data_IF_052114753474
#
_entry.id   IF_052114753474
#
_cell.length_a   1.000
_cell.length_b   1.000
_cell.length_c   1.000
_cell.angle_alpha   90.00
_cell.angle_beta   90.00
_cell.angle_gamma   90.00
#
_symmetry.space_group_name_H-M   'P 1'
#
loop_
_entity.id
_entity.type
_entity.pdbx_description
1 polymer ?
#
# COMPACT_ATOMS: atom_id res chain seq x y z
N UNK A 1 -0.41 34.31 -11.28
CA UNK A 1 0.62 33.54 -12.54
C UNK A 1 1.95 33.59 -11.80
N UNK A 2 2.91 32.51 -11.81
CA UNK A 2 4.25 32.82 -11.34
C UNK A 2 4.80 33.55 -12.65
N UNK A 3 5.65 34.38 -12.68
CA UNK A 3 6.46 34.59 -13.89
C UNK A 3 7.38 33.59 -14.03
N UNK A 4 7.72 32.56 -14.89
CA UNK A 4 8.52 31.24 -15.00
C UNK A 4 9.41 32.43 -15.50
N UNK A 5 10.81 32.33 -15.15
CA UNK A 5 11.80 32.84 -15.28
C UNK A 5 12.22 32.40 -16.93
N UNK A 6 12.61 33.24 -17.93
CA UNK A 6 12.40 33.33 -19.26
C UNK A 6 13.47 31.88 -20.22
N UNK A 7 14.48 32.31 -19.13
CA UNK A 7 15.46 31.21 -19.55
C UNK A 7 14.72 29.63 -20.08
N UNK A 8 14.38 29.59 -18.12
CA UNK A 8 13.31 28.52 -18.25
C UNK A 8 12.36 27.77 -19.19
N UNK A 9 11.63 28.80 -19.46
CA UNK A 9 10.91 28.69 -20.71
C UNK A 9 11.14 28.20 -21.91
N UNK A 10 12.65 28.83 -22.00
CA UNK A 10 13.32 28.80 -23.22
C UNK A 10 14.09 27.21 -23.79
N UNK A 11 14.72 26.89 -22.67
CA UNK A 11 15.04 25.52 -22.30
C UNK A 11 13.99 24.28 -22.43
N UNK A 12 12.93 24.53 -21.89
CA UNK A 12 11.63 23.74 -22.05
C UNK A 12 11.28 23.08 -23.19
N UNK A 13 10.80 24.55 -23.90
CA UNK A 13 10.77 24.58 -25.63
C UNK A 13 11.54 23.90 -26.13
N UNK A 14 13.05 24.16 -26.12
CA UNK A 14 14.36 24.26 -26.75
C UNK A 14 14.17 21.98 -26.94
N UNK A 15 14.44 21.65 -25.18
CA UNK A 15 14.34 20.25 -24.86
C UNK A 15 13.08 19.41 -25.35
N UNK A 16 12.10 20.01 -25.53
CA UNK A 16 11.04 19.79 -25.76
C UNK A 16 10.76 19.40 -27.52
N UNK A 17 11.59 20.10 -27.81
CA UNK A 17 11.45 20.20 -29.49
C UNK A 17 12.34 19.04 -30.41
N UNK A 18 13.87 19.38 -29.26
CA UNK A 18 14.71 18.35 -29.59
C UNK A 18 14.52 16.40 -29.44
N UNK A 19 13.29 16.42 -28.48
CA UNK A 19 12.95 15.22 -28.17
C UNK A 19 11.63 14.87 -28.52
N UNK A 20 11.13 15.20 -29.66
CA UNK A 20 9.68 15.77 -29.83
C UNK A 20 9.04 13.96 -30.57
N UNK A 21 10.34 13.32 -30.47
CA UNK A 21 9.93 12.07 -30.95
C UNK A 21 9.10 10.79 -29.90
N UNK A 22 9.46 11.40 -28.60
CA UNK A 22 9.86 10.97 -27.38
C UNK A 22 8.25 12.28 -26.76
N UNK A 23 7.78 11.37 -25.69
CA UNK A 23 6.69 12.53 -25.15
C UNK A 23 7.74 13.14 -24.48
N UNK A 24 6.37 14.63 -24.17
CA UNK A 24 6.81 15.42 -23.47
C UNK A 24 7.97 15.35 -22.63
N UNK A 25 9.21 15.85 -22.59
CA UNK A 25 10.36 15.60 -21.46
C UNK A 25 10.73 16.79 -20.45
N UNK A 26 10.29 18.06 -20.68
CA UNK A 26 10.05 19.56 -19.63
C UNK A 26 9.32 19.34 -19.23
N UNK A 27 9.10 19.86 -17.83
CA UNK A 27 7.48 20.26 -16.73
C UNK A 27 7.96 21.46 -16.47
N UNK A 28 6.89 22.19 -15.91
CA UNK A 28 7.15 22.88 -14.95
C UNK A 28 6.08 22.31 -13.74
N UNK A 29 6.99 22.28 -12.42
CA UNK A 29 6.66 21.36 -11.35
C UNK A 29 5.52 22.59 -10.35
N UNK A 30 5.01 23.93 -11.13
CA UNK A 30 3.96 24.70 -10.91
C UNK A 30 2.52 24.38 -10.79
N UNK A 31 2.38 23.46 -11.23
CA UNK A 31 1.05 22.74 -11.61
C UNK A 31 0.29 23.15 -12.51
N UNK A 32 0.97 23.84 -13.55
CA UNK A 32 0.33 24.24 -14.74
C UNK A 32 0.92 23.19 -15.98
N UNK A 33 1.27 22.30 -15.76
CA UNK A 33 1.67 20.78 -16.66
C UNK A 33 1.14 19.66 -15.77
N UNK A 34 0.64 18.98 -16.39
CA UNK A 34 0.87 17.71 -16.13
C UNK A 34 1.60 16.75 -16.13
N UNK A 35 2.18 16.13 -14.89
CA UNK A 35 3.41 15.89 -14.68
C UNK A 35 3.39 14.21 -14.52
N UNK A 36 4.69 13.43 -15.57
CA UNK A 36 4.76 12.29 -14.86
C UNK A 36 4.57 11.56 -13.27
N UNK A 37 4.81 12.70 -12.87
CA UNK A 37 4.92 12.39 -11.05
C UNK A 37 3.65 12.64 -10.21
N UNK A 38 2.97 13.07 -10.91
CA UNK A 38 1.40 13.77 -10.63
C UNK A 38 0.53 12.15 -10.31
N UNK A 39 0.31 11.82 -9.25
CA UNK A 39 -0.43 10.62 -8.72
C UNK A 39 -1.92 11.02 -9.11
N UNK A 40 -2.54 10.70 -10.00
CA UNK A 40 -3.55 11.13 -10.31
C UNK A 40 -4.68 10.29 -9.51
N UNK A 41 -4.66 9.27 -9.41
CA UNK A 41 -5.54 8.60 -8.36
C UNK A 41 -5.05 7.09 -6.96
N UNK A 42 -5.82 7.15 -5.98
CA UNK A 42 -4.97 6.32 -5.17
C UNK A 42 -6.28 4.99 -5.21
N UNK A 43 -5.59 3.96 -4.47
CA UNK A 43 -6.60 2.72 -3.83
C UNK A 43 -6.45 2.28 -2.36
N UNK A 44 -7.76 2.07 -1.85
CA UNK A 44 -7.40 2.20 -0.55
C UNK A 44 -7.02 0.74 -0.04
N UNK A 45 -6.56 0.61 0.91
CA UNK A 45 -5.87 -0.62 1.98
C UNK A 45 -7.34 -1.62 2.73
N UNK A 46 -7.97 -0.77 2.21
CA UNK A 46 -9.74 -0.93 3.92
C UNK A 46 -8.84 -0.43 4.77
N UNK A 47 -8.38 0.02 5.22
CA UNK A 47 -7.66 0.56 6.19
C UNK A 47 -7.34 2.11 6.32
N UNK A 48 -8.69 2.85 6.20
CA UNK A 48 -8.60 4.40 6.66
C UNK A 48 -6.72 5.06 6.89
N UNK A 49 -6.41 4.58 8.20
CA UNK A 49 -5.59 5.15 9.17
C UNK A 49 -3.84 4.45 8.44
N UNK A 50 -3.98 3.58 7.57
CA UNK A 50 -2.78 2.82 6.33
C UNK A 50 -2.62 3.67 5.59
N UNK A 51 -4.41 4.40 4.99
CA UNK A 51 -4.15 5.12 3.63
C UNK A 51 -3.35 6.27 4.16
N UNK A 52 -4.08 7.27 5.08
CA UNK A 52 -3.57 8.20 5.58
C UNK A 52 -1.88 8.15 6.11
N UNK A 53 -1.73 6.80 6.58
CA UNK A 53 0.30 7.04 6.72
C UNK A 53 0.87 6.89 5.14
N UNK A 54 0.32 6.11 4.41
CA UNK A 54 0.87 6.08 3.37
C UNK A 54 0.46 6.93 2.44
N UNK A 55 -0.07 7.97 2.14
CA UNK A 55 -0.69 9.10 1.17
C UNK A 55 -0.44 10.64 1.81
N UNK A 56 -0.67 10.56 3.24
CA UNK A 56 -0.80 11.44 4.05
C UNK A 56 -1.65 12.73 3.12
N UNK A 57 -2.51 12.30 2.31
CA UNK A 57 -4.03 12.86 2.16
C UNK A 57 -5.41 12.09 3.00
N UNK A 58 -6.72 12.72 2.61
CA UNK A 58 -7.41 11.90 2.70
C UNK A 58 -8.28 11.33 1.87
N UNK A 59 -8.73 10.17 1.61
CA UNK A 59 -9.16 9.19 0.99
C UNK A 59 -8.02 8.66 -0.02
N UNK A 60 -6.84 8.64 0.09
CA UNK A 60 -5.37 8.01 -0.10
C UNK A 60 -5.67 6.65 -0.33
N UNK A 61 -4.47 6.15 0.03
CA UNK A 61 -3.50 4.66 0.09
C UNK A 61 -2.75 5.07 -0.74
N UNK A 62 -2.59 3.41 -1.63
CA UNK A 62 -1.75 3.06 -2.58
C UNK A 62 -1.99 3.71 -4.06
N UNK A 63 -0.64 4.31 -4.52
CA UNK A 63 -0.93 4.94 -5.49
C UNK A 63 -1.22 4.46 -6.79
N UNK A 64 -1.94 4.72 -7.97
CA UNK A 64 -1.73 3.77 -9.19
C UNK A 64 -0.75 4.58 -9.81
N UNK A 65 -0.44 4.14 -10.70
CA UNK A 65 0.84 4.25 -11.99
C UNK A 65 2.45 3.94 -10.54
N UNK A 66 1.92 3.80 -9.24
CA UNK A 66 2.95 3.36 -8.73
C UNK A 66 3.82 1.82 -8.19
N UNK A 67 4.80 1.43 -8.23
CA UNK A 67 4.49 0.24 -7.44
C UNK A 67 4.96 -0.07 -5.81
N UNK A 68 4.06 -0.70 -5.08
CA UNK A 68 3.98 -0.87 -4.06
C UNK A 68 4.82 -2.71 -3.45
N UNK A 69 5.50 -2.40 -2.70
CA UNK A 69 5.83 -3.87 -1.76
C UNK A 69 5.44 -3.77 -0.28
N UNK A 70 4.59 -4.69 -0.06
CA UNK A 70 4.21 -5.47 1.15
C UNK A 70 5.05 -6.37 1.73
N UNK A 71 5.83 -6.39 2.66
CA UNK A 71 6.73 -7.35 3.09
C UNK A 71 6.36 -7.46 4.56
N UNK A 72 7.15 -8.40 5.26
CA UNK A 72 6.80 -9.06 6.30
C UNK A 72 7.47 -10.72 6.92
N UNK A 73 7.60 -10.93 7.75
CA UNK A 73 7.25 -12.47 8.32
C UNK A 73 6.29 -13.24 7.94
N UNK A 74 6.67 -14.73 7.90
CA UNK A 74 5.32 -15.74 8.06
C UNK A 74 4.05 -15.14 8.71
N UNK A 75 2.91 -15.11 8.26
CA UNK A 75 1.94 -15.35 8.82
C UNK A 75 1.31 -13.47 9.53
N UNK A 76 2.03 -12.51 8.96
CA UNK A 76 2.04 -11.38 9.09
C UNK A 76 0.59 -10.68 8.71
N UNK A 77 0.17 -11.29 7.77
CA UNK A 77 -1.25 -10.58 6.52
C UNK A 77 -0.99 -9.89 5.60
N UNK A 78 0.31 -10.15 4.54
CA UNK A 78 0.92 -9.96 3.44
C UNK A 78 -0.81 -10.12 2.57
N UNK A 79 -0.32 -10.76 2.21
CA UNK A 79 -1.77 -11.72 1.32
C UNK A 79 -2.93 -11.01 1.24
N UNK A 80 -3.61 -11.33 2.81
CA UNK A 80 -4.47 -10.66 3.09
C UNK A 80 -5.39 -8.99 2.80
N UNK A 81 -3.95 -8.55 3.39
CA UNK A 81 -3.74 -6.65 3.09
C UNK A 81 -3.45 -6.88 1.27
N UNK A 82 -3.03 -8.18 0.63
CA UNK A 82 -3.27 -7.43 -0.47
C UNK A 82 -4.34 -7.70 -1.44
N UNK A 83 -4.96 -8.79 -1.30
CA UNK A 83 -6.56 -9.10 -1.22
C UNK A 83 -7.49 -7.97 -0.73
N UNK A 84 -7.33 -7.20 0.44
CA UNK A 84 -8.22 -5.86 0.21
C UNK A 84 -7.97 -5.00 -0.67
N UNK A 85 -7.03 -4.92 -1.24
CA UNK A 85 -6.62 -3.90 -2.06
C UNK A 85 -7.25 -4.15 -3.20
N UNK A 86 -7.40 -5.47 -3.50
CA UNK A 86 -7.76 -5.83 -4.56
C UNK A 86 -9.74 -5.32 -4.50
N UNK A 87 -9.97 -5.77 -3.92
CA UNK A 87 -11.56 -5.98 -3.29
C UNK A 87 -11.99 -4.70 -3.16
N UNK A 88 -10.57 -3.52 -2.59
CA UNK A 88 -11.13 -1.98 -3.19
C UNK A 88 -11.11 -0.99 -3.99
N UNK A 89 -10.30 -2.20 -5.09
CA UNK A 89 -10.25 -1.88 -6.69
C UNK A 89 -11.11 -2.00 -7.30
N UNK A 90 -12.01 -3.33 -7.27
CA UNK A 90 -13.12 -3.64 -7.66
C UNK A 90 -14.48 -2.70 -7.46
N UNK A 91 -14.46 -2.45 -5.90
CA UNK A 91 -15.54 -1.37 -5.31
C UNK A 91 -15.07 0.08 -6.06
N UNK A 92 -14.43 0.65 -6.57
CA UNK A 92 -13.64 1.54 -7.44
C UNK A 92 -14.24 1.40 -8.86
N UNK A 93 -14.88 -0.16 -9.16
CA UNK A 93 -15.09 -0.19 -10.38
C UNK A 93 -13.85 -0.37 -11.46
N UNK A 94 -12.93 -1.18 -10.65
CA UNK A 94 -11.32 -1.77 -11.83
C UNK A 94 -11.08 -3.16 -11.38
N UNK A 95 -10.22 -3.54 -12.29
CA UNK A 95 -9.93 -4.78 -12.86
C UNK A 95 -9.24 -5.37 -11.32
N UNK A 96 -9.20 -5.98 -10.86
CA UNK A 96 -8.57 -6.85 -9.85
C UNK A 96 -7.88 -7.80 -10.69
N UNK A 97 -6.72 -8.28 -10.21
CA UNK A 97 -5.77 -9.01 -11.11
C UNK A 97 -4.73 -9.58 -9.93
N UNK A 98 -4.89 -11.34 -9.33
CA UNK A 98 -4.17 -12.07 -8.45
C UNK A 98 -3.20 -12.96 -9.38
N UNK A 99 -1.78 -12.25 -9.31
CA UNK A 99 -0.90 -13.67 -9.70
C UNK A 99 -0.42 -14.46 -8.54
N UNK A 100 -0.79 -15.86 -8.42
CA UNK A 100 -0.58 -16.90 -7.15
C UNK A 100 0.84 -17.47 -7.52
N UNK A 101 1.34 -17.27 -6.79
CA UNK A 101 3.10 -18.10 -6.95
C UNK A 101 3.27 -19.53 -6.30
N UNK A 102 2.17 -19.32 -4.89
CA UNK A 102 2.13 -20.33 -4.06
C UNK A 102 1.34 -21.08 -3.44
N UNK A 103 0.21 -20.66 -4.50
CA UNK A 103 -0.95 -21.64 -4.58
C UNK A 103 -1.76 -21.49 -3.19
N UNK A 104 -1.46 -20.78 -2.32
CA UNK A 104 -1.97 -20.54 -0.76
C UNK A 104 -3.19 -19.31 -1.00
N UNK A 105 -3.77 -19.65 -1.96
CA UNK A 105 -5.41 -18.31 -1.79
C UNK A 105 -6.80 -18.98 -0.96
N UNK A 106 -7.20 -18.75 -0.21
CA UNK A 106 -8.72 -19.11 0.15
C UNK A 106 -9.77 -18.41 -0.54
N UNK A 107 -10.32 -18.91 -1.36
CA UNK A 107 -11.46 -18.45 -1.93
C UNK A 107 -12.59 -18.16 -0.98
N UNK A 108 -12.98 -18.55 0.45
CA UNK A 108 -13.76 -18.45 1.04
C UNK A 108 -13.70 -17.04 2.12
N UNK A 109 -12.54 -16.63 2.14
CA UNK A 109 -11.85 -15.97 3.13
C UNK A 109 -11.50 -14.42 1.66
N UNK A 110 -11.33 -14.50 0.86
CA UNK A 110 -11.39 -13.36 -0.78
C UNK A 110 -13.13 -12.80 -0.68
N UNK A 111 -14.06 -13.85 -0.49
CA UNK A 111 -15.21 -13.59 -0.49
C UNK A 111 -15.72 -12.83 0.87
N UNK A 112 -15.66 -13.23 1.92
CA UNK A 112 -15.34 -12.68 2.70
C UNK A 112 -15.33 -11.09 3.16
N UNK A 113 -13.81 -10.81 2.73
CA UNK A 113 -13.70 -9.58 2.91
C UNK A 113 -13.96 -8.46 1.75
N UNK A 114 -15.40 -9.74 0.60
CA UNK A 114 -15.73 -8.24 -0.35
C UNK A 114 -15.38 -8.88 -1.44
N UNK A 115 -14.46 -9.44 -2.15
CA UNK A 115 -14.01 -9.73 -3.23
C UNK A 115 -14.74 -10.49 -4.09
N UNK A 116 -15.45 -10.15 -5.35
CA UNK A 116 -16.44 -10.84 -6.40
C UNK A 116 -15.15 -11.67 -6.89
N UNK A 117 -15.16 -12.92 -7.18
CA UNK A 117 -14.23 -13.76 -7.79
C UNK A 117 -14.50 -14.17 -8.97
N UNK A 118 -15.85 -13.74 -9.79
CA UNK A 118 -16.16 -13.68 -10.83
C UNK A 118 -15.93 -12.44 -11.31
N UNK A 119 -15.29 -11.73 -11.15
CA UNK A 119 -14.54 -10.40 -11.65
C UNK A 119 -13.42 -10.01 -11.39
N UNK A 120 -12.49 -11.35 -10.44
CA UNK A 120 -10.81 -11.05 -10.69
C UNK A 120 -10.85 -11.91 -11.59
N UNK A 121 -8.94 -11.75 -12.01
CA UNK A 121 -8.41 -12.58 -13.19
C UNK A 121 -7.59 -12.98 -12.37
N UNK A 122 -7.56 -14.66 -11.66
CA UNK A 122 -6.43 -15.54 -11.15
C UNK A 122 -5.33 -15.95 -12.52
N UNK A 123 -4.45 -16.07 -11.79
CA UNK A 123 -3.55 -16.29 -12.86
C UNK A 123 -2.11 -17.47 -11.80
N UNK A 124 -1.67 -18.55 -12.04
CA UNK A 124 -0.75 -19.22 -11.66
C UNK A 124 0.58 -19.45 -12.03
N UNK A 125 1.59 -18.87 -11.56
CA UNK A 125 2.67 -18.70 -12.43
C UNK A 125 3.84 -18.84 -11.67
N UNK A 126 4.72 -19.53 -12.15
CA UNK A 126 6.09 -20.09 -11.41
C UNK A 126 7.23 -19.65 -11.26
N UNK A 127 7.45 -18.88 -12.26
CA UNK A 127 8.58 -18.42 -12.80
C UNK A 127 8.70 -16.57 -12.94
N UNK A 128 9.64 -15.95 -12.59
CA UNK A 128 9.57 -14.84 -12.36
C UNK A 128 9.82 -13.95 -14.39
N UNK A 129 9.80 -14.53 -15.19
CA UNK A 129 9.72 -14.39 -16.52
C UNK A 129 8.47 -14.24 -16.69
N UNK A 130 7.60 -15.70 -16.69
CA UNK A 130 6.09 -15.74 -16.48
C UNK A 130 5.48 -14.56 -16.03
N UNK A 131 5.68 -14.27 -14.70
CA UNK A 131 4.91 -13.10 -13.90
C UNK A 131 5.14 -11.86 -14.95
N UNK A 132 6.21 -11.54 -15.14
CA UNK A 132 6.89 -10.01 -15.87
C UNK A 132 6.50 -10.16 -17.18
N UNK A 133 5.86 -11.46 -17.83
CA UNK A 133 5.14 -11.45 -19.39
C UNK A 133 3.63 -11.07 -19.38
N UNK A 134 3.29 -11.72 -18.29
CA UNK A 134 1.91 -11.68 -18.03
C UNK A 134 1.68 -10.53 -17.55
N UNK A 135 2.23 -9.72 -16.50
CA UNK A 135 2.01 -8.31 -16.07
C UNK A 135 2.31 -7.12 -17.41
N UNK A 136 2.89 -7.53 -18.50
CA UNK A 136 3.22 -6.33 -19.69
C UNK A 136 1.72 -6.74 -20.54
N UNK A 137 1.73 -8.03 -21.35
CA UNK A 137 0.23 -8.24 -21.68
C UNK A 137 -1.01 -7.96 -20.83
N UNK A 138 -1.00 -8.02 -19.47
CA UNK A 138 -2.40 -7.54 -18.78
C UNK A 138 -2.91 -6.28 -19.26
N UNK A 139 -1.05 -4.94 -19.18
CA UNK A 139 -1.39 -3.67 -19.00
C UNK A 139 -1.89 -3.46 -20.61
N UNK A 140 -1.22 -4.22 -21.31
CA UNK A 140 -1.52 -3.79 -23.21
C UNK A 140 -3.37 -4.47 -23.49
N UNK A 141 -3.19 -5.27 -22.79
CA UNK A 141 -4.86 -5.72 -22.99
C UNK A 141 -6.09 -4.46 -22.37
N UNK A 142 -5.66 -4.70 -21.70
CA UNK A 142 -6.74 -3.75 -21.16
C UNK A 142 -6.82 -1.84 -21.24
N UNK A 143 -5.35 -1.27 -21.44
CA UNK A 143 -5.20 -0.27 -22.27
C UNK A 143 -5.67 -0.25 -23.77
N UNK A 144 -5.73 -1.07 -24.17
CA UNK A 144 -6.20 -1.44 -26.05
C UNK A 144 -7.94 -1.49 -25.94
N UNK A 145 -8.70 -1.97 -24.87
CA UNK A 145 -10.11 -2.01 -24.69
C UNK A 145 -10.84 -0.72 -23.33
N UNK A 146 -10.07 -0.24 -22.73
CA UNK A 146 -9.98 0.82 -22.05
C UNK A 146 -9.06 1.85 -21.07
N UNK A 147 -8.59 2.84 -21.76
CA UNK A 147 -7.59 3.55 -21.35
C UNK A 147 -7.64 4.25 -20.04
N UNK A 148 -8.56 4.60 -19.19
CA UNK A 148 -8.95 5.09 -17.89
C UNK A 148 -9.57 4.22 -17.07
N UNK A 149 -9.70 2.56 -17.22
CA UNK A 149 -9.91 1.83 -16.02
C UNK A 149 -8.56 1.60 -14.85
N UNK A 150 -9.69 1.29 -13.91
CA UNK A 150 -8.38 1.15 -12.64
C UNK A 150 -7.87 0.22 -12.46
N UNK A 151 -6.73 -0.25 -12.71
CA UNK A 151 -6.19 -2.01 -12.49
C UNK A 151 -5.47 -1.72 -11.31
N UNK A 152 -5.65 -3.11 -10.53
CA UNK A 152 -4.32 -2.93 -9.56
C UNK A 152 -4.06 -5.17 -9.88
N UNK A 153 -2.32 -5.09 -9.88
CA UNK A 153 -2.27 -6.30 -10.08
C UNK A 153 -1.61 -6.92 -9.19
N UNK A 154 -1.57 -7.57 -8.02
CA UNK A 154 -1.14 -8.23 -6.92
C UNK A 154 -0.50 -9.32 -7.10
N UNK A 155 1.14 -9.70 -7.24
CA UNK A 155 2.06 -10.69 -7.23
C UNK A 155 1.92 -10.84 -5.84
N UNK A 156 1.93 -12.09 -5.52
CA UNK A 156 1.80 -13.12 -4.10
C UNK A 156 2.79 -14.24 -4.69
N UNK A 157 3.86 -14.78 -4.26
CA UNK A 157 4.77 -13.76 -3.93
C UNK A 157 5.75 -13.30 -5.05
N UNK A 158 6.63 -12.72 -5.34
CA UNK A 158 8.08 -12.50 -5.50
C UNK A 158 8.96 -13.42 -5.17
N UNK A 159 9.05 -13.60 -4.07
CA UNK A 159 10.15 -14.47 -3.14
C UNK A 159 10.48 -16.08 -4.15
N UNK A 160 8.47 -16.63 -3.70
CA UNK A 160 8.39 -17.90 -4.48
C UNK A 160 8.83 -18.03 -5.90
N UNK A 161 8.88 -17.61 -6.60
CA UNK A 161 8.64 -17.78 -7.61
C UNK A 161 10.31 -17.99 -8.11
N UNK A 162 10.12 -19.27 -9.27
CA UNK A 162 11.74 -19.69 -9.34
C UNK A 162 12.10 -18.39 -10.69
N UNK A 163 13.46 -19.21 -11.69
CA UNK A 163 13.44 -18.54 -12.74
C UNK A 163 13.48 -19.74 -13.73
N UNK A 164 12.81 -19.44 -15.01
CA UNK A 164 13.44 -20.84 -15.80
C UNK A 164 14.56 -21.50 -16.59
N UNK A 165 15.56 -20.73 -16.01
CA UNK A 165 16.71 -21.72 -15.96
C UNK A 165 16.99 -22.27 -14.49
N UNK A 166 16.52 -22.30 -13.67
CA UNK A 166 16.40 -22.50 -12.58
C UNK A 166 15.55 -23.47 -12.39
N UNK A 167 14.14 -23.87 -12.86
CA UNK A 167 13.31 -25.02 -13.00
C UNK A 167 13.84 -25.96 -14.12
N UNK A 168 14.47 -25.74 -15.00
CA UNK A 168 15.29 -26.58 -15.96
C UNK A 168 16.64 -27.67 -15.28
N UNK A 169 16.69 -27.04 -14.01
CA UNK A 169 18.21 -27.11 -13.70
C UNK A 169 17.99 -29.02 -12.44
N UNK A 170 19.18 -29.23 -13.03
CA UNK A 170 19.28 -30.71 -12.14
C UNK A 170 19.04 -30.27 -10.05
N UNK A 171 18.71 -30.68 -9.03
CA UNK A 171 18.40 -30.39 -7.73
C UNK A 171 20.21 -30.05 -6.91
N UNK A 172 21.04 -30.30 -8.14
CA UNK A 172 22.60 -30.55 -7.26
C UNK A 172 23.39 -29.40 -8.02
N UNK A 173 22.84 -28.40 -8.22
CA UNK A 173 23.57 -27.35 -9.34
C UNK A 173 22.80 -26.12 -8.52
N UNK A 174 24.33 -25.16 -7.80
CA UNK A 174 24.46 -23.68 -7.15
C UNK A 174 24.45 -22.98 -7.65
N UNK A 175 23.98 -21.60 -7.43
CA UNK A 175 24.27 -20.59 -7.86
C UNK A 175 22.85 -19.51 -8.67
N UNK A 176 21.98 -20.19 -8.57
CA UNK A 176 21.23 -19.35 -9.18
C UNK A 176 20.08 -17.94 -9.07
N UNK A 177 20.45 -17.93 -7.51
CA UNK A 177 19.71 -16.66 -6.87
C UNK A 177 20.52 -15.67 -7.35
N UNK A 178 21.34 -15.04 -7.89
CA UNK A 178 22.18 -14.05 -8.83
C UNK A 178 21.12 -14.04 -9.60
N UNK A 179 21.32 -15.03 -10.20
CA UNK A 179 20.59 -15.10 -11.77
C UNK A 179 19.03 -14.81 -11.76
N UNK A 180 18.16 -14.75 -10.69
CA UNK A 180 17.25 -14.16 -10.31
C UNK A 180 17.31 -13.15 -10.40
N UNK A 181 18.33 -12.58 -9.25
CA UNK A 181 18.02 -10.94 -8.69
C UNK A 181 18.70 -10.30 -10.13
N UNK A 182 19.22 -10.68 -11.33
CA UNK A 182 19.52 -10.00 -12.44
C UNK A 182 18.35 -9.68 -13.39
N UNK A 183 17.38 -10.25 -13.37
CA UNK A 183 16.29 -10.86 -14.12
C UNK A 183 15.07 -9.62 -13.69
N UNK A 184 14.61 -9.91 -12.44
CA UNK A 184 14.30 -9.30 -11.51
C UNK A 184 15.00 -7.53 -11.89
N UNK A 185 15.63 -7.18 -11.82
CA UNK A 185 16.62 -6.14 -11.59
C UNK A 185 15.76 -5.57 -12.93
N UNK A 186 15.96 -6.54 -14.55
CA UNK A 186 16.11 -5.85 -15.72
C UNK A 186 14.45 -5.90 -15.85
N UNK A 187 13.47 -6.44 -15.33
CA UNK A 187 12.20 -6.29 -15.63
C UNK A 187 11.56 -5.35 -14.95
N UNK A 188 12.54 -5.10 -13.55
CA UNK A 188 11.79 -3.89 -13.18
C UNK A 188 11.65 -2.27 -13.83
N UNK A 189 13.03 -2.54 -14.19
CA UNK A 189 13.10 -1.15 -15.26
C UNK A 189 12.53 -0.65 -16.08
N UNK A 190 11.53 -2.21 -16.89
CA UNK A 190 10.61 -2.35 -17.66
C UNK A 190 9.72 -1.57 -17.42
N UNK A 191 9.00 -2.55 -16.47
CA UNK A 191 7.76 -2.08 -15.86
C UNK A 191 7.48 -0.72 -14.56
N UNK A 192 8.35 -0.53 -14.60
CA UNK A 192 8.24 0.63 -13.48
C UNK A 192 7.98 1.78 -14.78
N UNK A 193 8.23 2.22 -15.90
CA UNK A 193 8.11 2.94 -16.51
C UNK A 193 6.79 2.42 -17.38
N UNK A 194 6.11 1.20 -17.52
CA UNK A 194 4.98 0.71 -18.10
C UNK A 194 4.03 1.04 -17.46
N UNK A 195 3.89 0.92 -15.70
CA UNK A 195 2.76 0.93 -14.67
C UNK A 195 3.07 2.21 -14.45
N UNK A 196 4.11 3.22 -14.48
CA UNK A 196 3.47 4.36 -14.48
C UNK A 196 2.76 5.20 -16.04
N UNK A 197 3.33 5.30 -16.93
CA UNK A 197 2.54 5.53 -18.54
C UNK A 197 1.05 5.08 -18.38
N UNK A 198 0.93 3.68 -18.32
CA UNK A 198 -0.73 3.16 -18.08
C UNK A 198 -1.07 3.47 -16.91
N UNK A 199 -1.02 4.18 -15.28
CA UNK A 199 -2.11 3.94 -14.23
C UNK A 199 -2.23 3.27 -13.95
N UNK A 200 -1.50 2.40 -13.75
CA UNK A 200 -1.50 0.47 -12.83
C UNK A 200 -1.30 0.57 -11.47
N UNK A 201 -1.96 0.01 -10.92
CA UNK A 201 -0.99 -0.07 -9.32
C UNK A 201 -0.31 -1.42 -9.30
N UNK A 202 0.97 -1.52 -8.84
CA UNK A 202 1.45 -2.95 -8.71
C UNK A 202 1.42 -3.05 -7.27
N UNK A 203 1.25 -4.19 -7.26
CA UNK A 203 1.81 -4.82 -5.30
C UNK A 203 2.35 -6.10 -5.42
N UNK A 204 3.56 -5.97 -4.95
CA UNK A 204 4.67 -7.41 -4.56
C UNK A 204 4.38 -7.38 -3.18
N UNK A 205 3.92 -8.53 -2.90
CA UNK A 205 4.30 -9.27 -1.34
C UNK A 205 5.86 -9.94 -2.06
N UNK A 206 6.09 -9.75 -0.21
CA UNK A 206 7.46 -10.56 -0.41
C UNK A 206 7.84 -10.93 0.89
N UNK A 207 8.45 -12.14 1.55
CA UNK A 207 9.04 -12.30 2.93
C UNK A 207 10.24 -11.32 3.16
N UNK A 208 10.44 -11.72 4.58
CA UNK A 208 11.46 -10.94 5.40
C UNK A 208 12.79 -11.69 5.59
N UNK A 209 13.55 -11.59 5.47
CA UNK A 209 14.80 -12.51 5.69
C UNK A 209 15.78 -11.60 6.73
N UNK A 210 16.12 -12.29 7.70
CA UNK A 210 17.51 -11.78 8.76
C UNK A 210 18.76 -12.08 8.08
N UNK A 211 19.21 -10.72 8.12
CA UNK A 211 20.63 -10.70 7.43
C UNK A 211 21.79 -11.28 8.31
N UNK A 212 22.31 -12.23 8.49
CA UNK A 212 23.59 -12.89 9.61
C UNK A 212 24.79 -11.85 9.54
N UNK A 213 24.91 -11.62 10.79
CA UNK A 213 26.21 -10.54 11.05
C UNK A 213 25.70 -9.60 10.99
N UNK A 214 24.87 -9.06 11.26
CA UNK A 214 24.43 -7.24 11.00
C UNK A 214 24.10 -7.04 12.32
N UNK A 215 25.56 -6.51 13.08
CA UNK A 215 24.83 -5.49 14.91
C UNK A 215 24.14 -4.71 14.83
N UNK A 216 24.42 -3.74 13.83
CA UNK A 216 23.58 -2.43 13.35
C UNK A 216 22.53 -1.80 12.52
N UNK A 217 22.32 -1.24 12.56
CA UNK A 217 20.99 -0.82 11.48
C UNK A 217 19.95 -1.92 11.20
N UNK A 218 19.38 -1.34 10.07
CA UNK A 218 17.98 -2.93 9.27
C UNK A 218 18.23 -3.85 9.57
N UNK A 219 18.14 -5.21 9.98
CA UNK A 219 18.79 -6.41 9.97
C UNK A 219 18.29 -7.18 9.40
N UNK A 220 17.19 -6.84 8.59
CA UNK A 220 16.24 -7.13 7.83
C UNK A 220 16.55 -6.77 6.16
N UNK A 221 15.93 -7.88 5.21
CA UNK A 221 16.24 -8.00 3.94
C UNK A 221 15.16 -8.86 3.43
N UNK A 222 14.69 -8.57 2.08
CA UNK A 222 13.88 -9.10 1.10
C UNK A 222 14.54 -10.02 0.37
N UNK A 223 14.00 -11.02 -0.44
CA UNK A 223 14.18 -12.12 -1.47
C UNK A 223 13.80 -11.16 -2.54
N UNK A 224 15.23 -11.86 -3.63
CA UNK A 224 14.73 -11.43 -5.10
C UNK A 224 15.92 -10.57 -5.03
N UNK A 225 16.75 -9.65 -4.41
CA UNK A 225 18.17 -8.45 -4.32
C UNK A 225 17.07 -7.58 -3.88
N UNK A 226 18.00 -6.41 -4.81
CA UNK A 226 17.52 -4.67 -4.48
C UNK A 226 16.56 -4.13 -5.37
N UNK A 227 16.55 -4.96 -6.15
CA UNK A 227 15.49 -4.12 -7.49
C UNK A 227 13.74 -3.45 -6.98
N UNK A 228 13.26 -4.72 -6.70
CA UNK A 228 12.10 -4.06 -6.01
C UNK A 228 11.87 -3.06 -5.24
N UNK A 229 12.76 -3.34 -4.22
CA UNK A 229 12.89 -2.52 -2.56
C UNK A 229 13.45 -0.93 -2.96
N UNK A 230 14.27 -0.94 -4.91
CA UNK A 230 15.50 0.30 -5.17
C UNK A 230 13.64 1.27 -6.17
N UNK A 231 13.23 0.03 -6.96
CA UNK A 231 11.91 0.72 -7.37
C UNK A 231 10.67 0.95 -7.00
N UNK A 232 10.22 -0.26 -6.32
CA UNK A 232 9.22 0.52 -5.01
C UNK A 232 8.67 2.06 -4.62
N UNK A 233 7.65 2.59 -4.83
CA UNK A 233 7.70 3.91 -4.58
C UNK A 233 7.06 3.83 -2.81
N UNK A 234 6.77 2.74 -2.65
CA UNK A 234 6.27 2.80 -1.17
C UNK A 234 6.49 1.24 -0.30
N UNK A 235 6.74 1.04 0.54
CA UNK A 235 7.49 -0.15 1.21
C UNK A 235 6.72 -0.35 2.58
N UNK A 236 5.59 -1.17 2.76
CA UNK A 236 4.76 -1.27 3.84
C UNK A 236 5.57 -2.75 4.31
N UNK A 237 6.60 -2.99 5.88
CA UNK A 237 6.91 -3.89 6.70
C UNK A 237 5.18 -3.83 7.77
N UNK A 238 4.77 -5.51 7.14
CA UNK A 238 3.77 -5.72 8.38
C UNK A 238 4.37 -6.53 9.80
N UNK A 239 3.85 -6.14 10.71
CA UNK A 239 4.43 -6.92 12.23
C UNK A 239 3.19 -7.50 12.75
N UNK A 240 3.33 -9.04 13.00
CA UNK A 240 1.58 -9.36 13.45
C UNK A 240 2.23 -9.33 15.47
N UNK A 241 1.34 -8.21 15.64
CA UNK A 241 1.14 -7.65 17.07
C UNK A 241 0.39 -9.16 17.89
N UNK A 242 -0.12 -10.10 17.71
CA UNK A 242 -0.86 -10.93 18.52
C UNK A 242 -1.99 -11.47 18.05
N UNK A 243 -2.67 -11.94 18.53
CA UNK A 243 -3.97 -12.50 18.02
C UNK A 243 -5.44 -12.24 18.57
N UNK A 244 -6.35 -11.97 18.17
CA UNK A 244 -7.39 -11.58 18.82
C UNK A 244 -8.73 -12.65 19.03
N UNK A 245 -8.98 -12.37 20.39
CA UNK A 245 -9.60 -13.76 20.83
C UNK A 245 -11.16 -13.38 21.35
N UNK A 246 -11.83 -14.38 21.33
CA UNK A 246 -13.05 -14.51 22.07
C UNK A 246 -12.93 -14.73 23.66
N UNK A 247 -13.84 -14.85 24.25
CA UNK A 247 -14.09 -15.09 25.27
C UNK A 247 -13.98 -16.93 26.09
N UNK A 248 -14.22 -17.68 24.92
CA UNK A 248 -13.68 -18.73 24.44
C UNK A 248 -12.37 -19.25 24.53
N UNK A 249 -11.61 -18.05 23.97
CA UNK A 249 -9.81 -18.63 23.36
C UNK A 249 -10.28 -18.64 22.18
N UNK A 250 -10.93 -18.74 21.33
CA UNK A 250 -11.12 -19.22 19.93
C UNK A 250 -10.36 -18.14 19.09
N UNK A 251 -9.67 -18.04 17.81
CA UNK A 251 -8.52 -16.80 17.68
C UNK A 251 -9.66 -16.55 16.38
N UNK A 252 -9.96 -15.19 16.54
CA UNK A 252 -11.04 -14.94 15.52
C UNK A 252 -9.92 -13.92 14.34
N UNK A 253 -9.29 -13.60 14.87
CA UNK A 253 -8.19 -12.62 13.82
C UNK A 253 -6.60 -12.60 15.04
N UNK A 254 -5.92 -11.36 14.08
CA UNK A 254 -5.10 -10.95 14.54
C UNK A 254 -4.55 -9.04 14.36
N UNK A 255 -3.59 -9.12 15.07
CA UNK A 255 -3.71 -7.21 15.67
C UNK A 255 -2.43 -6.92 14.72
N UNK A 256 -2.52 -6.21 13.28
CA UNK A 256 -1.31 -6.03 12.37
C UNK A 256 -0.86 -4.28 12.66
N UNK A 257 0.51 -4.30 12.66
CA UNK A 257 1.22 -3.11 12.52
C UNK A 257 1.65 -3.31 11.28
N UNK A 258 1.37 -2.17 10.46
CA UNK A 258 1.83 -1.71 8.90
C UNK A 258 2.68 -0.57 8.77
N UNK A 259 3.87 -0.56 9.13
CA UNK A 259 5.44 0.32 9.18
C UNK A 259 5.58 0.68 7.60
N UNK A 260 5.79 2.17 7.32
CA UNK A 260 5.84 2.70 5.89
C UNK A 260 7.38 2.68 5.99
N UNK A 261 8.36 1.94 5.88
CA UNK A 261 9.80 1.98 5.38
C UNK A 261 10.10 2.98 4.68
N UNK A 262 9.72 2.86 3.73
CA UNK A 262 9.97 3.61 2.39
C UNK A 262 9.11 4.54 1.93
N UNK A 263 8.68 5.34 1.58
CA UNK A 263 7.93 6.03 0.77
C UNK A 263 8.04 7.59 0.32
N UNK A 264 7.54 7.43 -1.16
CA UNK A 264 7.50 8.69 -2.49
C UNK A 264 6.31 9.79 -2.49
N UNK A 265 5.87 9.19 -1.78
CA UNK A 265 4.00 9.07 -1.70
C UNK A 265 3.69 10.43 -0.85
N UNK A 266 4.03 10.66 0.55
CA UNK A 266 3.92 11.13 2.08
C UNK A 266 5.64 10.74 2.69
N UNK A 267 5.67 11.02 3.98
CA UNK A 267 6.29 11.11 5.05
C UNK A 267 6.54 9.63 5.48
N UNK A 268 8.13 8.84 5.50
CA UNK A 268 8.41 7.57 5.91
C UNK A 268 7.84 7.65 7.21
N UNK A 269 8.45 6.33 7.66
CA UNK A 269 8.60 6.14 9.10
C UNK A 269 7.01 6.28 9.95
N UNK A 270 6.13 6.31 9.13
CA UNK A 270 4.52 6.13 9.82
C UNK A 270 4.50 5.23 9.80
N UNK A 271 3.75 4.51 10.95
CA UNK A 271 2.80 3.22 10.74
C UNK A 271 1.57 3.65 11.08
N UNK A 272 0.75 2.50 10.59
CA UNK A 272 -0.74 2.65 11.36
C UNK A 272 -1.60 0.97 11.88
N UNK A 273 -1.60 0.92 13.06
CA UNK A 273 -2.23 -0.47 13.17
C UNK A 273 -3.72 -0.86 13.15
N UNK A 274 -4.43 -2.34 12.98
CA UNK A 274 -5.49 -2.52 12.85
C UNK A 274 -5.95 -3.67 13.37
N UNK A 275 -7.13 -3.80 13.39
CA UNK A 275 -7.29 -5.33 13.95
C UNK A 275 -7.86 -6.44 12.35
N UNK A 276 -7.14 -7.48 12.04
CA UNK A 276 -7.63 -7.87 11.04
C UNK A 276 -8.38 -9.69 11.51
N UNK A 277 -9.68 -9.11 11.19
CA UNK A 277 -10.26 -10.56 11.74
C UNK A 277 -10.84 -11.68 10.18
N UNK A 278 -10.62 -12.81 10.61
CA UNK A 278 -10.94 -14.00 9.92
C UNK A 278 -11.65 -13.94 8.82
N UNK A 279 -13.15 -13.41 9.52
CA UNK A 279 -14.90 -13.97 9.58
C UNK A 279 -14.87 -12.43 8.47
N UNK A 280 -14.38 -11.22 8.53
CA UNK A 280 -14.85 -10.00 8.06
C UNK A 280 -13.60 -9.05 7.59
N UNK A 281 -11.99 -9.47 7.59
CA UNK A 281 -10.63 -8.34 7.09
C UNK A 281 -10.87 -7.42 8.17
N UNK A 282 -10.35 -6.48 7.57
CA UNK A 282 -10.10 -5.20 8.28
C UNK A 282 -11.04 -4.66 9.21
N UNK A 283 -11.01 -3.90 10.72
CA UNK A 283 -11.35 -3.46 10.81
C UNK A 283 -11.19 -2.26 10.72
N UNK A 284 -12.06 -1.12 10.03
CA UNK A 284 -11.87 -0.02 9.65
C UNK A 284 -12.02 0.80 10.71
N UNK A 285 -13.06 0.77 11.08
CA UNK A 285 -13.91 1.76 12.52
C UNK A 285 -13.02 1.53 13.83
N UNK A 286 -12.88 0.16 14.26
CA UNK A 286 -12.01 0.21 15.05
C UNK A 286 -10.80 0.51 15.12
N UNK A 287 -9.83 0.70 14.60
CA UNK A 287 -8.87 1.77 13.81
C UNK A 287 -9.06 3.16 14.05
N UNK A 288 -10.38 3.32 13.45
CA UNK A 288 -10.89 5.11 13.53
C UNK A 288 -10.98 5.48 15.31
N UNK A 289 -11.49 4.44 16.09
CA UNK A 289 -12.04 4.60 17.48
C UNK A 289 -10.44 4.53 18.28
N UNK A 290 -9.46 3.58 17.90
CA UNK A 290 -7.46 3.38 18.45
C UNK A 290 -7.37 5.12 18.02
N UNK A 291 -7.25 5.63 17.33
CA UNK A 291 -6.74 7.21 16.91
C UNK A 291 -7.50 7.95 17.16
N UNK A 292 -8.53 8.23 17.54
CA UNK A 292 -9.41 8.79 18.31
C UNK A 292 -9.40 9.40 19.90
N UNK A 293 -8.72 7.48 20.37
CA UNK A 293 -8.41 7.36 21.58
C UNK A 293 -7.44 8.27 21.93
N UNK A 294 -5.88 8.15 21.07
CA UNK A 294 -4.78 8.34 21.36
C UNK A 294 -4.62 9.99 20.91
N UNK A 295 -5.81 10.45 20.25
CA UNK A 295 -5.71 11.81 20.36
C UNK A 295 -6.77 12.73 21.10
N UNK A 296 -7.41 11.69 22.10
CA UNK A 296 -8.11 12.47 22.93
C UNK A 296 -9.73 13.00 22.21
N UNK A 297 -10.09 12.60 21.42
CA UNK A 297 -10.93 12.94 19.96
C UNK A 297 -12.02 12.49 20.74
N UNK A 298 -11.89 11.48 21.83
CA UNK A 298 -13.23 10.71 22.46
C UNK A 298 -12.85 10.49 23.81
N UNK A 299 -14.03 10.91 25.22
CA UNK A 299 -13.89 11.00 26.37
C UNK A 299 -14.07 9.40 26.42
N UNK A 300 -12.99 8.46 27.79
CA UNK A 300 -13.32 7.42 27.77
C UNK A 300 -13.67 7.38 29.46
N UNK A 301 -15.00 6.63 30.07
CA UNK A 301 -14.61 6.34 31.06
C UNK A 301 -15.26 4.91 31.45
N UNK A 302 -14.47 4.13 31.85
CA UNK A 302 -14.79 2.91 32.18
C UNK A 302 -15.01 2.10 30.71
N UNK A 303 -15.94 1.62 30.51
CA UNK A 303 -16.55 0.73 28.95
C UNK A 303 -16.68 1.85 28.28
N UNK A 304 -17.23 2.91 28.79
CA UNK A 304 -17.83 4.30 27.63
C UNK A 304 -17.21 4.84 27.41
N UNK A 305 -17.85 5.13 26.01
CA UNK A 305 -16.91 6.25 24.90
C UNK A 305 -17.88 7.63 25.18
N UNK A 306 -17.59 8.81 25.33
CA UNK A 306 -18.33 10.04 24.84
C UNK A 306 -17.47 11.08 23.50
N UNK A 307 -18.40 10.94 22.67
CA UNK A 307 -17.63 12.26 22.11
C UNK A 307 -18.59 12.93 21.60
N UNK A 308 -18.19 14.33 20.87
CA UNK A 308 -19.25 14.92 20.03
C UNK A 308 -19.56 14.88 18.65
N UNK A 309 -19.90 15.16 18.13
CA UNK A 309 -21.05 14.90 16.74
C UNK A 309 -20.80 16.28 16.26
N UNK A 310 -21.00 16.66 15.29
CA UNK A 310 -20.95 17.65 14.16
C UNK A 310 -21.73 19.13 14.79
N UNK A 311 -22.83 18.98 15.36
CA UNK A 311 -24.17 19.61 15.84
C UNK A 311 -23.35 20.05 17.13
N UNK A 312 -22.47 19.59 18.40
CA UNK A 312 -22.00 19.62 19.43
C UNK A 312 -22.93 19.04 20.50
N UNK A 313 -23.20 17.75 20.05
CA UNK A 313 -24.26 16.96 20.70
C UNK A 313 -23.46 16.15 21.59
N UNK A 314 -23.59 15.14 22.56
CA UNK A 314 -22.74 13.97 23.12
C UNK A 314 -23.18 12.81 22.63
N UNK A 315 -22.79 11.92 22.22
CA UNK A 315 -23.19 10.85 21.98
C UNK A 315 -22.49 9.60 22.72
N UNK A 316 -23.17 8.88 23.80
CA UNK A 316 -22.25 8.37 24.52
C UNK A 316 -22.79 6.23 23.99
N UNK A 317 -21.43 5.85 24.21
CA UNK A 317 -21.76 4.10 23.32
C UNK A 317 -20.54 3.32 23.79
N UNK A 318 -20.99 2.11 24.16
CA UNK A 318 -20.10 0.99 24.46
C UNK A 318 -18.93 0.62 22.82
N UNK A 319 -17.60 0.16 22.77
CA UNK A 319 -16.76 -0.16 21.49
C UNK A 319 -17.84 -1.19 20.61
N UNK A 320 -18.47 -1.98 21.29
CA UNK A 320 -19.38 -3.29 20.79
C UNK A 320 -20.10 -2.15 19.33
N UNK A 321 -21.29 -1.32 19.90
CA UNK A 321 -21.90 -0.39 19.01
C UNK A 321 -21.47 0.47 18.23
N UNK A 322 -19.81 0.78 18.35
CA UNK A 322 -19.44 1.70 17.44
C UNK A 322 -19.39 1.46 16.06
N UNK A 323 -19.27 0.45 15.42
CA UNK A 323 -19.77 -0.06 13.86
C UNK A 323 -20.95 0.29 13.45
N UNK A 324 -21.44 0.10 14.01
CA UNK A 324 -23.19 0.71 13.94
C UNK A 324 -23.95 1.78 13.70
N UNK A 325 -23.27 2.48 14.94
CA UNK A 325 -23.09 4.09 14.71
C UNK A 325 -22.47 4.91 13.59
N UNK A 326 -21.37 4.56 13.71
CA UNK A 326 -20.81 4.98 12.49
C UNK A 326 -21.15 4.30 11.01
N UNK A 327 -21.57 3.02 11.15
CA UNK A 327 -22.31 2.74 9.43
C UNK A 327 -22.97 3.01 8.79
N UNK A 328 -24.23 3.78 9.83
CA UNK A 328 -25.76 4.35 9.82
C UNK A 328 -26.09 5.70 9.68
N UNK A 329 -24.95 6.16 10.33
CA UNK A 329 -25.02 7.57 10.28
C UNK A 329 -23.50 8.28 9.45
N UNK A 330 -23.84 8.77 8.40
CA UNK A 330 -23.13 9.14 7.08
C UNK A 330 -22.58 10.69 7.55
N UNK A 331 -23.31 11.60 8.00
CA UNK A 331 -23.01 12.82 8.58
C UNK A 331 -21.71 12.63 9.90
N UNK A 332 -22.03 11.96 10.69
CA UNK A 332 -21.13 11.35 11.93
C UNK A 332 -19.99 11.01 11.26
N UNK A 333 -20.14 9.79 10.43
CA UNK A 333 -18.81 9.32 9.84
C UNK A 333 -17.85 10.52 9.11
N UNK A 334 -18.39 11.24 8.40
CA UNK A 334 -17.61 12.71 7.61
C UNK A 334 -17.01 13.33 8.57
N UNK A 335 -18.08 14.00 9.61
CA UNK A 335 -16.89 14.54 10.58
C UNK A 335 -16.08 13.90 11.17
N UNK A 336 -16.07 12.47 12.24
CA UNK A 336 -15.17 11.94 12.54
C UNK A 336 -13.78 11.44 11.52
N UNK A 337 -14.21 11.39 10.44
CA UNK A 337 -12.90 10.84 9.58
C UNK A 337 -12.05 12.21 9.05
N UNK A 338 -12.80 13.14 9.29
CA UNK A 338 -12.48 14.53 8.94
C UNK A 338 -11.52 14.78 10.34
N UNK A 339 -11.61 14.71 11.46
CA UNK A 339 -11.32 15.18 12.90
C UNK A 339 -10.05 13.99 12.43
N UNK A 340 -10.36 12.67 12.39
CA UNK A 340 -8.68 12.27 12.06
C UNK A 340 -7.88 12.46 10.92
N UNK A 341 -8.59 12.98 10.16
CA UNK A 341 -7.54 13.47 8.85
C UNK A 341 -6.65 14.68 9.47
N UNK A 342 -7.34 15.85 10.18
CA UNK A 342 -6.62 16.93 10.91
C UNK A 342 -5.53 16.11 11.41
N UNK A 343 -5.75 15.73 12.53
CA UNK A 343 -4.58 14.90 13.65
C UNK A 343 -3.76 14.11 12.84
N UNK A 344 -4.04 13.42 11.63
CA UNK A 344 -2.93 12.32 11.02
C UNK A 344 -2.64 13.16 9.89
N UNK A 345 -2.79 14.06 9.35
CA UNK A 345 -1.89 14.64 8.01
C UNK A 345 -0.96 15.42 8.50
N UNK A 346 -0.09 15.24 8.71
CA UNK A 346 1.00 15.80 8.51
C UNK A 346 1.29 17.14 7.32
N UNK A 347 1.02 18.21 8.47
CA UNK A 347 1.02 19.95 7.53
C UNK A 347 2.83 20.39 7.42
N UNK A 348 3.43 19.92 6.02
CA UNK A 348 4.52 20.51 5.86
C UNK A 348 4.97 21.99 6.09
N UNK A 349 4.01 22.76 5.86
CA UNK A 349 4.35 24.25 6.35
C UNK A 349 4.25 24.35 7.87
N UNK A 350 3.85 23.64 9.06
CA UNK A 350 3.75 23.75 9.88
C UNK A 350 5.28 23.86 10.62
N UNK A 351 6.10 25.15 11.15
CA UNK A 351 7.44 25.24 11.99
C UNK A 351 6.96 24.47 13.61
N UNK A 352 7.78 23.51 13.73
CA UNK A 352 7.44 23.20 15.21
C UNK A 352 8.53 23.73 15.97
N UNK A 353 8.59 24.20 17.11
CA UNK A 353 9.54 24.49 17.87
C UNK A 353 10.30 23.38 18.48
N UNK A 354 11.69 23.81 18.77
CA UNK A 354 12.21 22.24 19.33
C UNK A 354 11.94 21.61 20.40
N UNK A 355 11.57 22.47 21.48
CA UNK A 355 10.41 21.73 22.85
C UNK A 355 9.35 21.47 22.14
N UNK A 356 8.65 21.08 21.35
CA UNK A 356 7.51 20.22 20.95
C UNK A 356 7.93 18.79 20.12
N UNK A 357 9.42 18.41 20.20
CA UNK A 357 9.81 17.41 19.32
C UNK A 357 10.69 16.30 20.43
N UNK A 358 10.25 15.47 20.53
CA UNK A 358 10.94 14.30 21.37
C UNK A 358 11.51 13.54 20.09
N UNK A 359 12.99 13.26 21.17
CA UNK A 359 13.51 12.04 20.51
C UNK A 359 13.38 10.96 20.63
N UNK A 360 12.74 9.85 20.38
CA UNK A 360 12.82 8.38 20.31
C UNK A 360 13.89 7.72 19.55
N UNK A 361 14.95 6.89 20.39
CA UNK A 361 15.54 5.95 19.92
C UNK A 361 14.74 4.83 19.46
N UNK A 362 13.90 4.69 18.80
CA UNK A 362 13.01 3.32 18.37
C UNK A 362 14.14 3.32 17.06
N UNK A 363 14.75 2.40 17.02
CA UNK A 363 15.37 1.56 15.81
C UNK A 363 14.20 0.93 15.19
N UNK A 364 14.41 1.06 13.91
CA UNK A 364 12.94 0.68 12.97
C UNK A 364 13.80 -0.79 13.16
N UNK A 365 13.56 -1.56 14.13
CA UNK A 365 14.71 -3.06 14.21
C UNK A 365 14.17 -4.35 15.05
N UNK A 366 12.98 -3.80 15.59
CA UNK A 366 12.57 -5.30 16.36
C UNK A 366 11.08 -5.39 16.27
#
# INVERSE_FOLDING_TARGET
>A
MSVNDVLANTLAESLNKKFKDTNKVAYFLDGSDATPTDIKDFISTGSSTLDLAISNRPNGGIAVGRITEINGLESSGKSLLGAHILAETQKKGGVAVYIDTETSVSQEFMEVIGLDLNKMLYLHLETVEEIFEAIEEIVTKVRESDKDRCVTILVDSLAAASTKVEMDADFDKDGYATSKAIIISKAMRKITQLIGRESIALVFTNQLRQKLGVMFGDPWTTSGGKALPFHASTRIRLKNMGQIKDTGKNVLGMKCRAQIVKNRLGPPLRHADYDMYFDRGIDNYGGWLSVMKEHKLVKVGGSWYTLEDHNGEEIKFQSKDWEEIISTNDELREHIYQLICEKSILQYKEKRGIDDVEFTDEVIGD
#
